data_IF_168501767916
#
_entry.id   IF_168501767916
#
_cell.length_a   1.000
_cell.length_b   1.000
_cell.length_c   1.000
_cell.angle_alpha   90.00
_cell.angle_beta   90.00
_cell.angle_gamma   90.00
#
_symmetry.space_group_name_H-M   'P 1'
#
loop_
_entity.id
_entity.type
_entity.pdbx_description
1 polymer ?
#
# COMPACT_ATOMS: atom_id res chain seq x y z
N UNK A 1 -27.52 4.11 -18.28
CA UNK A 1 -25.57 3.77 -18.68
C UNK A 1 -25.55 3.01 -17.29
N UNK A 2 -25.33 1.36 -17.04
CA UNK A 2 -25.29 0.80 -15.86
C UNK A 2 -23.87 1.69 -15.36
N UNK A 3 -23.65 2.77 -14.66
CA UNK A 3 -22.47 3.19 -13.97
C UNK A 3 -22.31 2.08 -13.32
N UNK A 4 -20.68 1.33 -13.52
CA UNK A 4 -20.02 0.66 -12.30
C UNK A 4 -20.68 1.35 -10.89
N UNK A 5 -21.74 0.27 -10.39
CA UNK A 5 -21.96 0.40 -9.01
C UNK A 5 -21.20 0.17 -7.79
N UNK A 6 -19.79 0.68 -7.89
CA UNK A 6 -19.11 0.08 -6.99
C UNK A 6 -19.68 0.69 -5.53
N UNK A 7 -20.36 -0.51 -4.82
CA UNK A 7 -20.57 -0.17 -2.73
C UNK A 7 -19.63 -0.16 -2.32
N UNK A 8 -20.11 0.80 -1.17
CA UNK A 8 -18.94 1.64 -0.28
C UNK A 8 -18.29 0.36 0.50
N UNK A 9 -19.08 -0.66 0.86
CA UNK A 9 -18.47 -1.97 1.52
C UNK A 9 -17.66 -2.51 0.48
N UNK A 10 -17.45 -2.43 -0.68
CA UNK A 10 -16.76 -2.75 -1.86
C UNK A 10 -15.21 -2.23 -1.73
N UNK A 11 -15.12 -1.20 -1.76
CA UNK A 11 -14.74 0.16 -1.54
C UNK A 11 -13.55 -0.12 -0.16
N UNK A 12 -13.96 -0.14 0.73
CA UNK A 12 -13.10 -0.87 2.24
C UNK A 12 -12.64 -1.67 2.38
N UNK A 13 -13.44 -2.87 1.63
CA UNK A 13 -12.88 -4.35 1.56
C UNK A 13 -11.14 -4.16 0.56
N UNK A 14 -11.55 -3.51 -0.59
CA UNK A 14 -10.30 -2.94 -1.49
C UNK A 14 -9.48 -2.30 -0.80
N UNK A 15 -9.20 -1.35 0.15
CA UNK A 15 -8.60 -0.75 0.79
C UNK A 15 -7.91 -1.44 1.91
N UNK A 16 -9.03 -2.23 2.66
CA UNK A 16 -8.11 -3.15 3.86
C UNK A 16 -7.30 -3.81 3.33
N UNK A 17 -7.41 -4.60 2.63
CA UNK A 17 -6.64 -5.36 1.52
C UNK A 17 -5.11 -4.97 0.89
N UNK A 18 -5.55 -3.79 0.25
CA UNK A 18 -4.17 -2.93 0.16
C UNK A 18 -3.17 -2.13 1.25
N UNK A 19 -4.09 -1.72 2.17
CA UNK A 19 -3.01 -1.83 3.23
C UNK A 19 -2.41 -3.23 3.83
N UNK A 20 -3.06 -4.03 3.80
CA UNK A 20 -2.45 -5.74 4.39
C UNK A 20 -1.13 -5.58 3.01
N UNK A 21 -1.01 -5.05 1.98
CA UNK A 21 -0.25 -5.06 1.10
C UNK A 21 1.21 -4.42 1.53
N UNK A 22 0.54 -3.24 1.44
CA UNK A 22 1.70 -1.96 2.05
C UNK A 22 2.77 -2.71 3.32
N UNK A 23 1.75 -3.47 3.95
CA UNK A 23 2.49 -4.16 5.18
C UNK A 23 3.65 -5.11 5.32
N UNK A 24 2.91 -6.07 3.84
CA UNK A 24 3.97 -7.02 3.69
C UNK A 24 5.06 -6.58 2.42
N UNK A 25 4.73 -5.46 1.83
CA UNK A 25 5.87 -4.76 1.14
C UNK A 25 6.77 -3.99 2.00
N UNK A 26 6.61 -3.33 3.35
CA UNK A 26 7.52 -2.76 4.27
C UNK A 26 8.42 -4.04 4.71
N UNK A 27 7.65 -4.82 4.86
CA UNK A 27 7.97 -6.66 5.74
C UNK A 27 9.18 -6.57 4.78
N UNK A 28 9.04 -6.53 2.99
CA UNK A 28 9.72 -7.45 2.19
C UNK A 28 11.21 -5.89 2.46
N UNK A 29 10.95 -4.91 2.15
CA UNK A 29 12.11 -3.72 2.33
C UNK A 29 12.99 -3.97 3.22
N UNK A 30 12.31 -4.21 4.85
CA UNK A 30 12.97 -4.29 6.00
C UNK A 30 14.03 -5.75 5.55
N UNK A 31 14.02 -6.59 4.88
CA UNK A 31 14.40 -7.97 4.90
C UNK A 31 15.23 -7.41 3.96
N UNK A 32 15.26 -7.25 2.97
CA UNK A 32 16.17 -6.96 1.60
C UNK A 32 17.23 -5.46 2.33
N UNK A 33 16.70 -4.97 3.06
CA UNK A 33 18.26 -3.57 3.95
C UNK A 33 19.02 -4.34 4.82
N UNK A 34 18.43 -5.80 5.82
CA UNK A 34 19.06 -5.65 6.48
C UNK A 34 20.01 -7.16 6.05
N UNK A 35 20.43 -7.37 4.78
CA UNK A 35 21.30 -8.05 4.11
C UNK A 35 22.68 -7.74 4.30
N UNK A 36 23.74 -8.32 4.97
CA UNK A 36 25.13 -7.72 4.98
C UNK A 36 25.48 -9.15 4.54
N UNK A 37 26.46 -8.65 3.28
CA UNK A 37 27.02 -9.28 2.14
C UNK A 37 28.29 -10.16 2.65
N UNK A 38 29.23 -9.47 3.79
CA UNK A 38 29.54 -9.85 4.15
C UNK A 38 31.15 -9.04 3.48
N UNK A 39 31.35 -7.78 3.26
CA UNK A 39 32.42 -7.02 2.49
C UNK A 39 33.71 -7.16 3.79
N UNK A 40 33.29 -7.04 5.27
CA UNK A 40 34.36 -7.59 5.86
C UNK A 40 35.11 -8.99 5.59
N UNK A 41 34.64 -10.16 5.14
CA UNK A 41 34.89 -11.17 4.90
C UNK A 41 35.92 -11.16 3.28
N UNK A 42 35.21 -10.44 2.62
CA UNK A 42 36.43 -10.43 1.40
C UNK A 42 37.27 -9.43 1.55
N UNK A 43 38.56 -9.93 1.35
CA UNK A 43 39.79 -9.22 1.29
C UNK A 43 39.47 -8.02 0.12
N UNK A 44 39.94 -6.88 -0.07
CA UNK A 44 40.13 -5.82 -0.90
C UNK A 44 39.67 -5.62 -2.30
N UNK A 45 40.01 -7.15 -2.40
CA UNK A 45 39.84 -7.15 -4.06
C UNK A 45 38.21 -7.37 -4.33
N UNK A 46 37.59 -7.95 -3.38
CA UNK A 46 36.20 -8.74 -3.58
C UNK A 46 35.38 -7.92 -2.84
N UNK A 47 35.82 -6.69 -2.19
CA UNK A 47 34.89 -6.06 -0.87
C UNK A 47 33.94 -4.94 -2.25
N UNK A 48 34.52 -4.46 -3.53
CA UNK A 48 33.63 -3.64 -4.29
C UNK A 48 32.40 -4.14 -4.86
N UNK A 49 32.22 -5.91 -4.77
CA UNK A 49 31.32 -6.54 -5.36
C UNK A 49 30.08 -6.24 -3.97
N UNK A 50 30.73 -7.03 -2.60
CA UNK A 50 30.00 -6.78 -1.79
C UNK A 50 29.48 -5.17 -1.51
N UNK A 51 30.09 -4.12 -1.60
CA UNK A 51 29.60 -2.96 -1.41
C UNK A 51 28.20 -2.48 -2.42
N UNK A 52 28.85 -2.88 -3.45
CA UNK A 52 28.08 -2.75 -4.55
C UNK A 52 26.85 -3.93 -4.80
N UNK A 53 26.61 -4.98 -4.13
CA UNK A 53 25.18 -5.55 -3.80
C UNK A 53 24.38 -4.55 -2.82
N UNK A 54 25.26 -4.90 -1.48
CA UNK A 54 24.87 -4.05 -0.20
C UNK A 54 24.05 -2.62 -1.19
N UNK A 55 24.78 -1.93 -1.60
CA UNK A 55 24.02 -0.41 -2.43
C UNK A 55 22.71 -0.88 -3.26
N UNK A 56 22.99 -2.03 -4.11
CA UNK A 56 21.72 -2.16 -5.09
C UNK A 56 20.85 -2.89 -4.09
N UNK A 57 20.97 -3.58 -2.85
CA UNK A 57 19.92 -4.11 -2.17
C UNK A 57 18.95 -2.84 -1.38
N UNK A 58 19.71 -1.80 -0.76
CA UNK A 58 19.41 -0.80 -0.70
C UNK A 58 18.65 0.13 -1.46
N UNK A 59 18.49 0.05 -2.20
CA UNK A 59 18.42 0.95 -3.72
C UNK A 59 16.99 0.32 -3.88
N UNK A 60 16.71 -1.13 -3.76
CA UNK A 60 15.69 -2.07 -4.34
C UNK A 60 14.88 -2.04 -3.12
N UNK A 61 15.14 -1.80 -1.82
CA UNK A 61 14.73 -1.72 -0.28
C UNK A 61 13.87 -0.48 -0.40
N UNK A 62 14.84 0.79 -1.10
CA UNK A 62 14.25 1.68 -0.85
C UNK A 62 12.85 1.72 -2.19
N UNK A 63 12.91 1.52 -3.70
CA UNK A 63 12.03 1.59 -4.26
C UNK A 63 10.73 0.41 -3.83
N UNK A 64 10.79 -0.95 -3.17
CA UNK A 64 9.76 -1.20 -1.99
C UNK A 64 9.33 -0.82 -1.47
N UNK A 65 9.86 0.46 -0.62
CA UNK A 65 9.12 1.40 0.35
C UNK A 65 8.37 2.37 -0.46
N UNK A 66 8.78 2.92 -1.70
CA UNK A 66 7.96 3.93 -2.48
C UNK A 66 6.69 3.32 -2.90
N UNK A 67 6.76 2.23 -3.68
CA UNK A 67 6.00 1.24 -4.39
C UNK A 67 4.84 0.98 -2.40
N UNK A 68 5.21 0.40 -1.48
CA UNK A 68 4.55 0.54 -0.30
C UNK A 68 3.54 1.22 0.07
N UNK A 69 4.40 2.97 0.54
CA UNK A 69 3.53 4.03 0.28
C UNK A 69 2.68 4.57 -0.59
N UNK A 70 2.83 4.26 -2.28
CA UNK A 70 1.77 4.63 -3.34
C UNK A 70 0.55 3.42 -3.17
N UNK A 71 0.51 2.31 -2.47
CA UNK A 71 -0.66 1.70 -2.40
C UNK A 71 -1.40 1.91 -1.21
N UNK A 72 -0.55 2.44 0.54
CA UNK A 72 -1.02 3.14 1.13
C UNK A 72 -1.97 4.02 1.17
N UNK A 73 -1.57 5.24 -0.02
CA UNK A 73 -1.75 6.55 -0.57
C UNK A 73 -3.47 5.95 -1.24
N UNK A 74 -3.12 4.98 -2.47
CA UNK A 74 -4.81 4.77 -2.68
C UNK A 74 -5.76 3.94 -1.88
N UNK A 75 -5.02 3.02 -0.86
CA UNK A 75 -6.39 2.66 0.05
C UNK A 75 -6.63 3.71 0.80
N UNK A 76 -5.55 4.86 1.45
CA UNK A 76 -6.24 5.82 2.31
C UNK A 76 -7.58 7.00 1.44
N UNK A 77 -7.47 6.73 0.11
CA UNK A 77 -8.15 7.89 -1.11
C UNK A 77 -9.30 7.01 -1.29
N UNK A 78 -9.05 5.71 -1.42
CA UNK A 78 -10.47 4.52 -1.50
C UNK A 78 -11.00 4.57 -0.25
N UNK A 79 -11.07 4.62 0.87
CA UNK A 79 -11.50 4.73 1.94
C UNK A 79 -12.41 5.68 2.23
N UNK A 80 -11.44 7.33 1.50
CA UNK A 80 -11.97 8.30 2.30
C UNK A 80 -13.60 8.51 0.83
N UNK A 81 -13.08 7.90 -0.46
CA UNK A 81 -14.14 7.67 -1.13
C UNK A 81 -15.35 6.94 -0.65
N UNK A 82 -15.02 5.77 -0.23
CA UNK A 82 -16.03 4.57 0.02
C UNK A 82 -16.84 5.52 1.95
N UNK A 83 -16.10 6.33 2.56
CA UNK A 83 -16.69 6.90 3.19
C UNK A 83 -18.10 7.76 2.87
N UNK A 84 -17.55 9.22 1.85
CA UNK A 84 -18.72 10.00 1.20
C UNK A 84 -19.68 8.92 0.21
N UNK A 85 -19.51 7.87 -0.14
CA UNK A 85 -20.78 7.05 -0.85
C UNK A 85 -21.63 6.60 0.22
N UNK A 86 -20.81 5.98 1.69
CA UNK A 86 -22.04 6.00 2.53
C UNK A 86 -22.87 7.11 3.40
N UNK A 87 -21.98 8.33 3.27
CA UNK A 87 -22.66 9.76 3.78
C UNK A 87 -23.96 10.02 2.54
N UNK A 88 -23.37 10.02 1.54
CA UNK A 88 -24.21 10.70 0.16
C UNK A 88 -25.83 9.48 0.74
N UNK A 89 -25.36 8.28 0.59
CA UNK A 89 -26.76 6.96 0.64
C UNK A 89 -27.57 7.22 1.52
N UNK A 90 -26.70 7.47 3.16
CA UNK A 90 -27.57 7.78 4.42
C UNK A 90 -28.00 9.12 4.18
N UNK A 91 -27.70 10.15 3.73
CA UNK A 91 -28.34 10.91 3.68
C UNK A 91 -29.83 10.86 2.38
N UNK A 92 -29.57 10.24 1.45
CA UNK A 92 -30.16 10.40 0.43
C UNK A 92 -31.82 9.43 1.42
N UNK A 93 -31.24 8.01 2.05
CA UNK A 93 -32.07 7.68 2.92
C UNK A 93 -33.03 7.86 4.03
N UNK A 94 -32.38 9.08 4.64
CA UNK A 94 -32.79 10.49 5.67
C UNK A 94 -33.93 11.89 4.97
N UNK A 95 -33.84 11.48 3.55
CA UNK A 95 -34.18 12.74 2.92
C UNK A 95 -35.65 12.03 2.06
N UNK A 96 -35.47 11.18 1.69
CA UNK A 96 -36.40 10.60 0.74
C UNK A 96 -36.96 8.89 0.83
N UNK A 97 -36.28 8.21 2.43
CA UNK A 97 -37.05 7.27 3.21
C UNK A 97 -38.24 7.64 3.88
N UNK A 98 -38.48 8.60 4.40
CA UNK A 98 -39.64 8.90 5.29
C UNK A 98 -40.35 9.44 4.58
N UNK A 99 -40.88 9.54 2.79
CA UNK A 99 -41.89 9.41 2.51
C UNK A 99 -43.35 8.45 2.13
N UNK A 100 -43.28 7.49 2.90
CA UNK A 100 -44.33 6.76 2.84
C UNK A 100 -44.62 6.39 4.38
N UNK A 101 -45.44 7.22 4.74
CA UNK A 101 -46.07 7.39 5.94
C UNK A 101 -47.15 8.52 6.08
#
# INVERSE_FOLDING_TARGET
MTGFEVQAEQLHKFADDQLGRQDALEAAASKADGVNLGGETFGVLLQFFADGAEEFARQTADGIRELAAAVGEAAATTKATATEYQNTETGNEQRFGGGAG
#
